data_IF_589933495194
#
_entry.id   IF_589933495194
#
_cell.length_a   1.000
_cell.length_b   1.000
_cell.length_c   1.000
_cell.angle_alpha   90.00
_cell.angle_beta   90.00
_cell.angle_gamma   90.00
#
_symmetry.space_group_name_H-M   'P 1'
#
loop_
_entity.id
_entity.type
_entity.pdbx_description
1 polymer ?
#
# COMPACT_ATOMS: atom_id res chain seq x y z
N UNK A 1 13.09 15.76 -17.56
CA UNK A 1 11.65 15.32 -17.31
C UNK A 1 10.89 15.32 -17.81
N UNK A 2 10.49 14.88 -19.24
CA UNK A 2 10.06 14.52 -20.40
C UNK A 2 8.82 13.31 -20.66
N UNK A 3 9.68 11.93 -20.43
CA UNK A 3 9.19 11.37 -21.42
C UNK A 3 7.55 10.54 -20.44
N UNK A 4 8.04 10.42 -19.32
CA UNK A 4 6.24 10.26 -18.15
C UNK A 4 5.13 11.06 -18.28
N UNK A 5 5.45 12.17 -19.04
CA UNK A 5 4.68 12.79 -19.05
C UNK A 5 3.48 13.22 -20.20
N UNK A 6 3.85 12.64 -21.44
CA UNK A 6 3.98 12.75 -22.87
C UNK A 6 2.75 11.17 -22.94
N UNK A 7 3.37 10.19 -22.41
CA UNK A 7 2.30 9.06 -22.17
C UNK A 7 0.76 9.45 -21.27
N UNK A 8 0.83 10.48 -20.55
CA UNK A 8 -0.78 11.18 -19.95
C UNK A 8 -1.44 11.84 -21.10
N UNK A 9 -1.30 11.94 -22.41
CA UNK A 9 -1.87 13.86 -22.44
C UNK A 9 -2.63 13.38 -23.66
N UNK A 10 -3.10 11.96 -24.46
CA UNK A 10 -3.53 12.00 -25.67
C UNK A 10 -4.99 10.96 -25.30
N UNK A 11 -5.36 10.93 -24.05
CA UNK A 11 -6.83 10.45 -24.18
C UNK A 11 -8.37 11.21 -23.60
N UNK A 12 -7.97 12.07 -24.84
CA UNK A 12 -9.65 13.32 -24.76
C UNK A 12 -10.01 14.15 -26.38
N UNK A 13 -10.87 12.68 -26.37
CA UNK A 13 -12.21 13.30 -26.99
C UNK A 13 -12.97 12.36 -27.45
N UNK A 14 -14.04 12.57 -27.59
CA UNK A 14 -15.52 12.37 -28.22
C UNK A 14 -16.58 12.07 -27.40
N UNK A 15 -17.66 12.75 -27.29
CA UNK A 15 -18.89 12.71 -26.77
C UNK A 15 -19.91 12.28 -27.76
N UNK A 16 -21.02 11.57 -27.24
CA UNK A 16 -22.62 12.03 -27.72
C UNK A 16 -23.33 11.20 -26.70
N UNK A 17 -24.39 11.92 -26.47
CA UNK A 17 -25.35 11.52 -25.29
C UNK A 17 -26.78 10.78 -25.35
N UNK A 18 -27.17 10.30 -24.70
CA UNK A 18 -28.59 10.30 -24.52
C UNK A 18 -29.27 10.01 -22.81
N UNK A 19 -30.47 10.50 -22.78
CA UNK A 19 -31.09 11.15 -21.49
C UNK A 19 -31.18 9.85 -20.69
N UNK A 20 -31.15 10.29 -19.32
CA UNK A 20 -31.21 9.75 -17.98
C UNK A 20 -31.36 10.19 -16.87
N UNK A 21 -32.55 10.26 -15.96
CA UNK A 21 -32.47 10.98 -15.39
C UNK A 21 -31.41 11.14 -14.02
N UNK A 22 -30.94 12.56 -13.65
CA UNK A 22 -29.79 12.76 -12.31
C UNK A 22 -29.66 12.06 -10.98
N UNK A 23 -30.47 10.99 -11.17
CA UNK A 23 -31.33 10.22 -9.61
C UNK A 23 -30.84 8.76 -9.75
N UNK A 24 -30.47 8.20 -11.41
CA UNK A 24 -30.86 6.85 -11.78
C UNK A 24 -29.19 6.45 -11.57
N UNK A 25 -27.85 6.66 -11.29
CA UNK A 25 -26.45 7.16 -11.67
C UNK A 25 -25.82 7.15 -10.10
N UNK A 26 -26.34 6.83 -9.03
CA UNK A 26 -25.93 6.42 -8.07
C UNK A 26 -25.74 5.13 -8.46
N UNK A 27 -24.47 5.13 -9.58
CA UNK A 27 -23.54 3.51 -10.05
C UNK A 27 -23.31 3.13 -8.63
N UNK A 28 -23.93 1.36 -8.78
CA UNK A 28 -23.61 0.62 -7.68
C UNK A 28 -21.92 0.71 -7.90
N UNK A 29 -21.36 1.49 -7.13
CA UNK A 29 -19.83 1.46 -6.62
C UNK A 29 -19.11 0.15 -6.48
N UNK A 30 -18.91 -0.87 -6.87
CA UNK A 30 -18.23 -2.02 -5.98
C UNK A 30 -17.53 -1.44 -4.54
N UNK A 31 -17.92 -2.40 -3.83
CA UNK A 31 -17.53 -2.47 -2.60
C UNK A 31 -16.18 -2.80 -2.75
N UNK A 32 -15.82 -1.71 -2.18
CA UNK A 32 -13.86 -2.35 -2.11
C UNK A 32 -13.63 -3.58 -1.44
N UNK A 33 -13.23 -4.34 -2.10
CA UNK A 33 -12.76 -5.66 -1.98
C UNK A 33 -11.32 -5.34 -1.06
N UNK A 34 -10.79 -4.88 -1.10
CA UNK A 34 -9.67 -4.55 0.30
C UNK A 34 -9.55 -2.91 0.77
N UNK A 35 -8.51 -2.97 1.57
CA UNK A 35 -8.05 -1.77 2.07
C UNK A 35 -7.82 -0.57 1.59
N UNK A 36 -6.83 -0.91 0.68
CA UNK A 36 -6.06 -0.04 -0.04
C UNK A 36 -7.16 0.78 -0.97
N UNK A 37 -8.04 -0.57 -1.75
CA UNK A 37 -8.82 0.37 -2.44
C UNK A 37 -10.28 1.05 -2.07
N UNK A 38 -10.17 0.89 -0.95
CA UNK A 38 -10.80 1.66 0.06
C UNK A 38 -10.70 2.89 0.55
N UNK A 39 -8.84 2.79 1.30
CA UNK A 39 -8.37 4.29 1.17
C UNK A 39 -8.43 5.02 -0.23
N UNK A 40 -8.03 4.31 -1.47
CA UNK A 40 -7.76 5.19 -2.30
C UNK A 40 -9.17 6.01 -2.99
N UNK A 41 -10.39 5.28 -2.79
CA UNK A 41 -11.35 5.77 -2.97
C UNK A 41 -11.76 6.92 -2.23
N UNK A 42 -11.54 6.89 -0.98
CA UNK A 42 -11.83 8.34 0.39
C UNK A 42 -10.34 9.15 0.02
N UNK A 43 -9.67 8.76 -0.95
CA UNK A 43 -8.20 9.80 -0.89
C UNK A 43 -8.08 9.79 0.43
N UNK A 44 -7.08 8.51 0.96
CA UNK A 44 -6.77 8.71 2.40
C UNK A 44 -5.05 8.39 1.96
N UNK A 45 -4.14 9.61 2.11
CA UNK A 45 -3.03 9.56 1.55
C UNK A 45 -2.31 8.75 2.37
N UNK A 46 -2.74 8.56 3.57
CA UNK A 46 -2.02 8.24 4.81
C UNK A 46 -2.75 7.50 5.66
N UNK A 47 -2.75 6.12 5.45
CA UNK A 47 -3.94 5.30 6.32
C UNK A 47 -3.07 3.90 7.19
N UNK A 48 -3.86 3.27 8.18
CA UNK A 48 -3.45 2.35 8.59
C UNK A 48 -4.53 1.25 9.35
N UNK A 49 -4.46 0.16 9.08
CA UNK A 49 -5.60 -1.33 9.93
C UNK A 49 -4.37 -1.71 11.09
N UNK A 50 -5.26 -1.41 12.31
CA UNK A 50 -4.59 -2.12 13.34
C UNK A 50 -5.25 -3.13 13.43
N UNK A 51 -4.93 -4.41 13.98
CA UNK A 51 -5.04 -5.93 14.12
C UNK A 51 -4.74 -6.62 15.95
N UNK A 52 -5.86 -6.99 16.01
CA UNK A 52 -5.20 -7.91 17.52
C UNK A 52 -4.09 -8.93 16.98
N UNK A 53 -3.25 -8.92 17.59
CA UNK A 53 -2.28 -9.56 17.44
C UNK A 53 -1.73 -10.39 18.57
N UNK A 54 -2.38 -11.40 19.07
CA UNK A 54 -1.95 -12.02 20.70
C UNK A 54 -2.36 -11.07 21.43
N UNK A 55 -1.66 -11.15 22.44
CA UNK A 55 -1.93 -9.65 23.07
C UNK A 55 -1.53 -8.05 22.82
N UNK A 56 -1.34 -8.63 21.53
CA UNK A 56 -1.14 -6.78 21.12
C UNK A 56 -1.77 -6.37 19.89
N UNK A 57 -1.80 -4.89 19.34
CA UNK A 57 -1.89 -4.55 18.32
C UNK A 57 -1.30 -4.64 17.48
N UNK A 58 -1.20 -4.67 15.97
CA UNK A 58 -0.13 -4.54 15.01
C UNK A 58 -0.35 -3.97 13.78
N UNK A 59 0.04 -3.19 13.13
CA UNK A 59 -0.61 -2.37 11.66
C UNK A 59 -0.58 -3.84 10.99
N UNK A 60 -1.20 -4.02 10.31
CA UNK A 60 -1.81 -5.15 9.16
C UNK A 60 -1.64 -4.90 7.67
N UNK A 61 -1.64 -3.91 7.90
CA UNK A 61 -2.04 -3.23 6.70
C UNK A 61 -2.28 -1.91 6.06
N UNK A 62 -1.73 -1.14 5.58
CA UNK A 62 -0.95 0.53 5.83
C UNK A 62 -1.47 0.98 3.84
N UNK A 63 -0.97 2.08 4.02
CA UNK A 63 -1.57 3.30 2.94
C UNK A 63 -0.96 4.41 3.32
N UNK A 64 0.66 4.43 2.45
CA UNK A 64 1.35 5.77 2.37
C UNK A 64 2.21 6.05 3.62
N UNK A 65 2.16 5.00 4.32
CA UNK A 65 2.74 5.16 6.21
C UNK A 65 4.64 4.52 5.86
N UNK A 66 5.63 4.94 6.72
CA UNK A 66 6.85 4.91 6.17
C UNK A 66 6.96 3.59 7.34
N UNK A 67 7.93 2.46 7.04
CA UNK A 67 8.68 1.35 7.34
C UNK A 67 8.98 1.64 9.08
N UNK A 68 9.47 2.63 9.34
CA UNK A 68 9.42 3.12 10.79
C UNK A 68 8.37 2.88 11.55
N UNK A 69 7.32 3.69 11.10
CA UNK A 69 5.99 3.97 11.41
C UNK A 69 5.26 2.56 11.79
N UNK A 70 5.18 2.07 10.98
CA UNK A 70 4.97 0.58 10.51
C UNK A 70 5.74 0.00 11.72
N UNK A 71 7.13 -0.53 11.79
CA UNK A 71 7.65 -1.19 12.80
C UNK A 71 7.42 -0.52 14.29
N UNK A 72 7.24 0.67 14.67
CA UNK A 72 6.71 1.56 15.98
C UNK A 72 5.43 1.51 16.62
N UNK A 73 4.34 0.64 15.39
CA UNK A 73 3.09 0.50 15.69
C UNK A 73 2.32 -0.51 16.77
N UNK A 74 3.46 -1.73 16.82
CA UNK A 74 2.96 -2.47 18.11
C UNK A 74 3.05 -1.91 19.16
N UNK A 75 1.48 -1.77 19.72
CA UNK A 75 0.97 -1.85 20.84
C UNK A 75 0.16 -2.99 21.67
N UNK A 76 0.48 -2.36 23.01
CA UNK A 76 -0.72 -3.51 24.20
C UNK A 76 -1.97 -3.31 23.94
N UNK A 77 -2.93 -4.14 24.09
CA UNK A 77 -4.27 -4.07 24.11
C UNK A 77 -4.66 -3.13 24.80
N UNK A 78 -4.38 -2.79 25.93
CA UNK A 78 -4.77 -1.73 27.35
C UNK A 78 -4.61 -0.35 26.53
N UNK A 79 -3.84 -0.33 26.21
CA UNK A 79 -3.27 0.99 25.12
C UNK A 79 -4.70 1.49 24.26
N UNK A 80 -5.35 0.46 23.37
CA UNK A 80 -6.19 1.00 22.30
C UNK A 80 -7.51 1.02 23.50
N UNK A 81 -7.72 -0.05 24.47
CA UNK A 81 -9.08 -0.20 25.30
C UNK A 81 -9.03 1.48 26.26
N UNK A 82 -8.10 1.93 26.45
CA UNK A 82 -7.82 2.68 27.55
C UNK A 82 -8.14 4.28 26.72
N UNK A 83 -7.73 4.23 25.29
CA UNK A 83 -8.13 4.98 24.69
C UNK A 83 -9.06 5.64 23.59
N UNK A 84 -9.80 4.29 23.10
CA UNK A 84 -11.18 4.30 22.73
C UNK A 84 -12.39 4.42 24.08
N UNK A 85 -12.67 5.77 24.36
CA UNK A 85 -13.62 5.85 24.81
C UNK A 85 -15.03 5.00 23.85
N UNK A 86 -15.23 4.64 24.69
CA UNK A 86 -16.56 3.85 24.32
C UNK A 86 -18.07 4.74 23.53
N UNK A 87 -17.39 5.28 21.99
CA UNK A 87 -18.46 6.20 21.47
C UNK A 87 -18.10 5.57 20.13
N UNK A 88 -19.13 5.39 19.85
CA UNK A 88 -19.38 4.38 18.60
C UNK A 88 -19.10 5.79 17.15
N UNK A 89 -18.10 5.42 16.49
CA UNK A 89 -17.95 6.12 14.98
C UNK A 89 -16.81 6.55 15.32
N UNK A 90 -16.21 7.53 14.54
CA UNK A 90 -15.07 8.23 14.17
C UNK A 90 -14.57 9.05 15.38
N UNK A 91 -13.48 9.36 15.75
CA UNK A 91 -12.50 10.08 16.79
C UNK A 91 -11.65 10.47 16.44
N UNK A 92 -11.36 11.71 17.03
CA UNK A 92 -10.36 12.82 16.07
C UNK A 92 -9.40 13.20 17.12
N UNK A 93 -8.20 13.12 17.27
CA UNK A 93 -7.34 14.05 17.78
C UNK A 93 -6.04 14.81 16.93
N UNK A 94 -6.17 15.77 17.90
CA UNK A 94 -5.42 16.76 16.82
C UNK A 94 -3.65 16.67 17.82
N UNK A 95 -2.38 16.55 16.78
CA UNK A 95 -1.33 17.19 17.27
C UNK A 95 -0.70 17.51 17.98
N UNK A 96 -0.07 17.89 19.12
CA UNK A 96 0.16 19.16 20.35
C UNK A 96 -0.27 19.34 21.05
N UNK A 97 -1.47 18.41 21.11
CA UNK A 97 -2.62 18.63 22.28
C UNK A 97 -2.49 16.71 23.03
N UNK A 98 -2.57 16.79 24.70
CA UNK A 98 -2.49 15.90 25.11
C UNK A 98 -3.33 14.55 24.95
N UNK A 99 -4.62 14.93 24.61
CA UNK A 99 -4.96 13.62 23.70
C UNK A 99 -4.34 12.92 22.70
N UNK A 100 -3.38 13.73 21.98
CA UNK A 100 -2.47 12.81 20.81
C UNK A 100 -1.30 12.33 21.24
N UNK A 101 -0.96 13.13 22.57
CA UNK A 101 0.42 12.39 23.10
C UNK A 101 0.45 10.57 23.12
N UNK A 102 -0.46 10.04 23.48
CA UNK A 102 -0.40 8.53 23.41
C UNK A 102 -0.22 7.56 22.09
N UNK A 103 -0.50 8.79 21.02
CA UNK A 103 -0.34 8.17 19.76
C UNK A 103 0.83 8.31 19.46
N UNK A 104 1.89 9.63 19.57
CA UNK A 104 3.43 9.67 19.62
C UNK A 104 3.94 8.00 19.14
N UNK A 105 3.73 7.29 20.35
CA UNK A 105 4.68 6.10 19.96
C UNK A 105 4.37 5.60 19.26
N UNK A 106 3.17 5.20 18.41
CA UNK A 106 3.03 4.85 17.19
C UNK A 106 3.97 5.14 15.88
N UNK A 107 4.49 6.43 16.15
CA UNK A 107 5.33 7.20 14.93
C UNK A 107 6.12 7.42 14.51
N UNK A 108 6.76 7.29 13.64
CA UNK A 108 8.50 7.65 13.29
C UNK A 108 8.45 9.03 13.79
N UNK A 109 9.33 10.01 13.54
CA UNK A 109 9.92 10.45 14.04
C UNK A 109 8.98 12.46 13.45
N UNK A 110 9.76 11.52 12.22
CA UNK A 110 9.38 12.48 10.97
C UNK A 110 7.52 12.59 11.45
N UNK A 111 6.63 12.09 11.45
CA UNK A 111 5.42 11.48 11.43
C UNK A 111 4.92 12.36 12.73
N UNK A 112 5.36 12.33 13.86
CA UNK A 112 5.16 12.98 14.95
C UNK A 112 5.38 14.75 14.78
N UNK A 113 6.32 15.39 14.30
CA UNK A 113 6.93 16.17 13.32
C UNK A 113 5.36 17.02 12.80
N UNK A 114 4.91 16.06 11.91
CA UNK A 114 3.91 16.10 10.29
C UNK A 114 2.83 16.01 9.84
N UNK A 115 2.57 15.16 11.40
CA UNK A 115 1.04 14.88 11.41
C UNK A 115 0.19 15.83 12.22
N UNK A 116 -0.95 16.54 11.67
CA UNK A 116 -1.92 17.35 12.62
C UNK A 116 -2.81 16.96 13.07
N UNK A 117 -3.22 15.44 12.72
CA UNK A 117 -4.76 15.02 13.04
C UNK A 117 -4.22 13.53 12.69
N UNK A 118 -5.13 13.30 13.63
CA UNK A 118 -5.17 11.25 13.47
C UNK A 118 -6.68 11.18 13.94
N UNK A 119 -7.22 10.35 12.93
CA UNK A 119 -8.79 9.86 13.05
C UNK A 119 -8.89 8.41 13.01
N UNK A 120 -9.41 8.20 14.02
CA UNK A 120 -9.57 6.60 14.39
C UNK A 120 -11.04 5.56 14.22
N UNK A 121 -11.41 4.55 14.13
CA UNK A 121 -12.71 4.14 14.05
C UNK A 121 -12.35 2.40 14.31
N UNK A 122 -12.93 1.98 15.25
CA UNK A 122 -12.76 0.66 16.08
C UNK A 122 -13.91 0.29 14.97
N UNK A 123 -13.57 -1.32 14.29
CA UNK A 123 -14.56 -1.48 13.04
C UNK A 123 -15.71 -2.47 13.63
N UNK A 124 -15.83 -3.19 15.14
CA UNK A 124 -16.69 -3.52 15.46
C UNK A 124 -17.33 -3.40 16.65
N UNK A 125 -18.31 -3.11 17.18
CA UNK A 125 -18.95 -3.05 18.33
C UNK A 125 -18.66 -4.72 19.69
N UNK A 126 -17.40 -4.88 20.21
CA UNK A 126 -17.18 -5.91 20.56
C UNK A 126 -15.29 -5.96 20.98
N UNK A 127 -15.10 -6.93 22.19
CA UNK A 127 -13.23 -6.99 22.62
C UNK A 127 -12.10 -6.28 21.54
N UNK A 128 -11.10 -7.43 20.79
CA UNK A 128 -10.34 -7.47 19.35
C UNK A 128 -11.15 -6.83 18.45
N UNK A 129 -11.43 -5.65 18.72
CA UNK A 129 -11.55 -5.07 16.64
C UNK A 129 -10.70 -4.53 16.16
N UNK A 130 -10.20 -4.78 14.54
CA UNK A 130 -9.62 -3.85 14.54
C UNK A 130 -10.27 -2.53 14.24
N UNK A 131 -8.84 -1.96 14.57
CA UNK A 131 -8.73 -0.06 14.46
C UNK A 131 -8.58 0.44 13.36
N UNK A 132 -9.17 1.32 12.32
CA UNK A 132 -8.50 2.01 11.02
C UNK A 132 -8.20 3.20 11.89
N UNK A 133 -7.05 3.70 11.44
CA UNK A 133 -6.39 4.64 11.38
C UNK A 133 -5.79 5.74 9.96
N UNK A 134 -6.42 7.17 10.59
CA UNK A 134 -5.88 7.93 9.34
C UNK A 134 -5.16 9.17 9.69
N UNK A 135 -4.19 9.38 9.28
CA UNK A 135 -2.91 10.19 9.56
C UNK A 135 -3.21 11.34 8.55
N UNK A 136 -3.93 12.55 8.95
CA UNK A 136 -3.76 13.87 8.30
C UNK A 136 -2.69 14.87 8.38
N UNK A 137 -2.32 15.87 7.78
CA UNK A 137 -1.12 16.70 7.46
C UNK A 137 -1.00 17.71 7.41
N UNK A 138 -2.65 17.95 7.05
CA UNK A 138 -3.06 19.25 7.03
C UNK A 138 -4.19 19.31 8.60
N UNK A 139 -4.83 20.84 9.32
CA UNK A 139 -5.68 20.71 10.16
C UNK A 139 -6.93 20.86 9.69
N UNK A 140 -7.66 20.73 8.32
CA UNK A 140 -8.89 20.93 7.92
C UNK A 140 -9.67 19.88 8.76
N UNK A 141 -10.68 19.89 8.97
CA UNK A 141 -11.90 18.78 9.34
C UNK A 141 -12.73 17.97 7.32
N UNK A 142 -12.32 16.98 7.82
CA UNK A 142 -12.68 15.73 6.80
C UNK A 142 -13.98 15.35 6.70
N UNK A 143 -14.82 15.27 5.88
CA UNK A 143 -15.90 14.45 6.36
C UNK A 143 -15.43 12.82 5.91
N UNK A 144 -15.67 11.88 7.12
CA UNK A 144 -14.98 10.70 6.97
C UNK A 144 -16.59 9.72 6.76
N UNK A 145 -16.01 8.69 5.68
CA UNK A 145 -17.09 8.09 5.30
C UNK A 145 -16.74 7.15 6.58
N UNK A 146 -18.36 5.65 6.59
CA UNK A 146 -18.30 4.16 7.72
C UNK A 146 -17.64 3.81 6.33
N UNK A 147 -16.82 2.58 6.95
CA UNK A 147 -16.49 1.13 5.83
C UNK A 147 -17.08 0.57 5.99
N UNK A 148 -18.83 0.43 4.74
CA UNK A 148 -19.35 -0.40 4.75
C UNK A 148 -18.99 -1.67 4.75
N UNK A 149 -17.99 -2.25 4.08
CA UNK A 149 -17.61 -3.36 3.91
C UNK A 149 -15.94 -3.88 3.61
N UNK A 150 -14.89 -2.83 4.24
CA UNK A 150 -13.51 -3.83 4.40
C UNK A 150 -13.19 -5.01 4.85
N UNK A 151 -12.89 -5.80 3.79
CA UNK A 151 -11.93 -7.08 4.13
C UNK A 151 -11.11 -6.60 4.70
N UNK A 152 -10.36 -7.12 5.97
CA UNK A 152 -9.57 -7.34 6.92
C UNK A 152 -8.98 -8.21 6.58
N UNK A 153 -9.85 -9.52 6.20
CA UNK A 153 -9.17 -10.83 6.45
C UNK A 153 -8.12 -10.66 5.90
N UNK A 154 -7.21 -11.32 5.76
CA UNK A 154 -5.76 -11.82 5.20
C UNK A 154 -5.86 -12.97 3.62
N UNK A 155 -7.02 -12.42 3.01
CA UNK A 155 -7.16 -12.57 1.81
C UNK A 155 -6.17 -12.45 0.87
N UNK A 156 -5.35 -13.26 0.87
CA UNK A 156 -4.48 -12.91 -0.40
C UNK A 156 -4.69 -13.57 -1.26
N UNK A 157 -6.25 -12.76 -1.82
CA UNK A 157 -6.77 -13.41 -3.20
C UNK A 157 -5.66 -13.47 -3.96
N UNK A 158 -5.63 -14.60 -4.00
CA UNK A 158 -4.50 -14.85 -5.25
C UNK A 158 -5.13 -14.22 -6.31
N UNK A 159 -3.78 -13.45 -7.04
CA UNK A 159 -4.06 -13.09 -8.20
C UNK A 159 -3.97 -14.37 -9.26
N UNK A 160 -4.98 -15.23 -9.13
CA UNK A 160 -5.26 -16.42 -10.13
C UNK A 160 -6.51 -16.15 -10.46
N UNK A 161 -6.66 -15.08 -10.66
CA UNK A 161 -7.51 -14.40 -11.71
C UNK A 161 -6.98 -14.51 -12.89
N UNK A 162 -7.41 -15.12 -13.88
CA UNK A 162 -6.80 -15.59 -15.65
C UNK A 162 -5.98 -14.46 -15.70
N UNK A 163 -4.64 -14.63 -15.75
CA UNK A 163 -3.80 -13.75 -16.50
C UNK A 163 -4.18 -13.67 -17.77
N UNK A 164 -5.07 -12.89 -18.46
CA UNK A 164 -5.32 -12.82 -19.63
C UNK A 164 -3.93 -11.89 -20.16
N UNK A 165 -2.83 -12.22 -20.39
CA UNK A 165 -1.64 -11.76 -20.79
C UNK A 165 -1.69 -11.75 -22.73
N UNK A 166 -2.70 -10.95 -22.88
CA UNK A 166 -3.45 -10.82 -24.07
C UNK A 166 -1.71 -10.55 -25.68
N UNK A 167 -2.17 -11.21 -26.93
CA UNK A 167 -0.48 -11.39 -27.26
C UNK A 167 0.15 -9.91 -27.56
N UNK A 168 1.39 -9.94 -26.67
CA UNK A 168 2.12 -8.86 -26.27
C UNK A 168 2.11 -7.96 -27.91
N UNK A 169 2.03 -6.65 -28.34
CA UNK A 169 2.49 -6.24 -29.38
C UNK A 169 4.20 -6.06 -29.38
N UNK A 170 4.50 -5.96 -28.40
CA UNK A 170 5.87 -5.72 -28.00
C UNK A 170 6.51 -6.67 -27.04
N UNK A 171 7.51 -6.98 -27.27
CA UNK A 171 8.55 -8.29 -26.68
C UNK A 171 8.65 -7.31 -24.36
N UNK A 172 8.14 -8.56 -24.20
CA UNK A 172 8.26 -8.32 -22.69
C UNK A 172 9.69 -8.74 -22.00
N UNK A 173 10.14 -7.44 -21.28
CA UNK A 173 11.42 -7.58 -20.38
C UNK A 173 11.05 -7.93 -18.89
N UNK A 174 11.38 -8.47 -18.46
CA UNK A 174 11.28 -9.96 -17.42
C UNK A 174 12.26 -9.46 -16.21
N UNK A 175 11.78 -9.22 -15.23
CA UNK A 175 11.80 -8.33 -14.03
C UNK A 175 12.20 -8.96 -12.82
N UNK A 176 13.24 -9.39 -11.98
CA UNK A 176 12.44 -10.16 -10.72
C UNK A 176 14.03 -8.69 -9.38
N UNK A 177 12.83 -7.89 -8.63
CA UNK A 177 12.88 -6.82 -7.77
C UNK A 177 13.14 -7.79 -6.88
N UNK A 178 14.03 -8.13 -5.80
CA UNK A 178 14.29 -7.94 -4.30
C UNK A 178 14.07 -7.14 -3.23
N UNK A 179 13.45 -6.75 -2.56
CA UNK A 179 13.01 -6.14 -1.17
C UNK A 179 13.18 -6.52 -0.10
N UNK A 180 14.12 -7.92 0.01
CA UNK A 180 13.84 -8.55 1.24
C UNK A 180 15.07 -8.07 1.85
N UNK A 181 16.09 -7.43 1.73
CA UNK A 181 17.47 -7.22 2.29
C UNK A 181 17.08 -5.42 2.71
N UNK A 182 15.99 -4.73 1.89
CA UNK A 182 15.86 -3.61 2.31
C UNK A 182 14.54 -3.49 3.09
N UNK A 183 13.62 -4.18 3.03
CA UNK A 183 12.32 -4.47 4.38
C UNK A 183 13.65 -4.63 5.73
N UNK A 184 14.21 -5.35 5.55
CA UNK A 184 15.28 -5.89 6.63
C UNK A 184 16.38 -4.73 7.30
N UNK A 185 16.69 -3.89 6.72
CA UNK A 185 17.38 -2.63 6.81
C UNK A 185 16.36 -1.37 7.37
N UNK A 186 15.43 -1.28 6.94
CA UNK A 186 14.26 -0.65 7.41
C UNK A 186 14.09 -0.72 8.67
N UNK A 187 14.30 -2.23 9.01
CA UNK A 187 13.04 -2.73 10.13
C UNK A 187 14.29 -2.41 11.60
N UNK A 188 15.29 -2.99 11.08
CA UNK A 188 16.54 -2.92 11.55
C UNK A 188 16.61 -1.96 13.15
N UNK A 189 16.19 -0.76 12.56
CA UNK A 189 16.20 0.50 13.56
C UNK A 189 15.49 0.20 14.87
N UNK A 190 14.53 -0.30 14.67
CA UNK A 190 13.03 -0.22 15.52
C UNK A 190 13.19 -1.21 16.95
N UNK A 191 14.17 -1.81 17.02
CA UNK A 191 13.89 -3.05 17.98
C UNK A 191 13.38 -4.24 17.25
N UNK A 192 13.96 -5.18 18.26
CA UNK A 192 13.47 -6.94 18.33
C UNK A 192 12.15 -7.15 18.60
N UNK A 193 11.17 -7.12 17.90
CA UNK A 193 9.91 -8.17 18.32
C UNK A 193 10.26 -9.57 18.22
N UNK A 194 9.43 -10.48 18.95
CA UNK A 194 9.12 -12.09 17.92
C UNK A 194 9.20 -11.96 16.74
N UNK A 195 9.54 -13.09 16.80
CA UNK A 195 9.58 -13.63 14.61
C UNK A 195 8.09 -13.54 14.33
N UNK A 196 7.45 -13.45 14.96
CA UNK A 196 6.10 -13.74 14.17
C UNK A 196 5.41 -12.10 14.05
N UNK A 197 5.93 -11.30 14.76
CA UNK A 197 5.20 -9.71 14.51
C UNK A 197 6.34 -9.20 13.60
N UNK A 198 7.71 -9.39 13.86
CA UNK A 198 8.77 -9.33 12.96
C UNK A 198 8.18 -9.35 10.88
N UNK A 199 7.98 -10.88 10.54
CA UNK A 199 7.37 -11.33 9.94
C UNK A 199 6.18 -10.82 9.37
N UNK A 200 4.90 -9.97 10.44
CA UNK A 200 3.63 -9.34 9.98
C UNK A 200 4.58 -8.31 9.52
N UNK A 201 4.73 -7.22 9.90
CA UNK A 201 5.59 -5.94 10.11
C UNK A 201 6.85 -5.99 8.76
N UNK A 202 7.41 -7.22 8.32
CA UNK A 202 7.86 -7.22 6.64
C UNK A 202 7.08 -7.58 5.86
N UNK A 203 6.28 -8.36 6.00
CA UNK A 203 4.79 -8.08 5.21
C UNK A 203 3.96 -7.25 4.76
N UNK A 204 3.82 -6.86 5.81
CA UNK A 204 3.07 -4.88 6.07
C UNK A 204 3.93 -4.30 5.16
N UNK A 205 4.96 -3.73 5.21
CA UNK A 205 5.85 -2.67 4.32
C UNK A 205 5.68 -3.63 2.76
N UNK A 206 6.18 -4.88 2.70
CA UNK A 206 6.19 -5.29 1.58
C UNK A 206 4.86 -5.30 0.84
N UNK A 207 3.44 -5.36 1.16
CA UNK A 207 2.38 -5.20 0.45
C UNK A 207 2.52 -3.63 -0.05
N UNK A 208 2.69 -2.67 0.89
CA UNK A 208 2.99 -1.49 0.61
C UNK A 208 3.43 -1.31 -0.42
N UNK A 209 4.95 -1.82 -0.60
CA UNK A 209 6.15 -1.34 -1.63
C UNK A 209 5.20 -2.11 -3.30
N UNK A 210 4.42 -3.08 -2.60
CA UNK A 210 3.98 -3.71 -4.09
C UNK A 210 3.25 -3.48 -5.08
N UNK A 211 1.92 -2.17 -3.72
CA UNK A 211 1.27 -1.10 -4.24
C UNK A 211 1.65 -0.13 -4.64
N UNK A 212 2.53 0.33 -4.79
CA UNK A 212 2.98 1.70 -5.36
C UNK A 212 3.58 1.34 -6.46
N UNK A 213 4.30 -0.18 -6.35
CA UNK A 213 5.04 -0.53 -8.06
C UNK A 213 3.72 -0.77 -8.66
N UNK A 214 2.65 -1.77 -8.45
CA UNK A 214 1.68 -1.78 -9.01
C UNK A 214 0.64 -0.79 -9.85
N UNK A 215 0.85 0.45 -8.70
CA UNK A 215 0.18 2.04 -9.38
C UNK A 215 1.19 2.66 -10.09
N UNK A 216 2.21 2.65 -10.09
CA UNK A 216 3.15 3.26 -10.48
C UNK A 216 3.27 2.64 -12.04
N UNK A 217 3.13 1.55 -12.15
CA UNK A 217 3.29 0.86 -13.47
C UNK A 217 1.99 1.19 -14.39
N UNK A 218 1.69 1.36 -15.76
CA UNK A 218 0.70 1.54 -16.53
C UNK A 218 -0.04 -0.02 -16.49
N UNK A 219 -1.59 0.62 -16.99
CA UNK A 219 -1.70 -0.91 -17.37
C UNK A 219 -1.53 -1.98 -18.07
N UNK A 220 -0.33 -1.27 -19.17
CA UNK A 220 0.35 -2.29 -20.28
C UNK A 220 1.14 -2.98 -19.57
N UNK A 221 1.72 -2.82 -18.26
CA UNK A 221 2.46 -3.46 -17.76
C UNK A 221 2.06 -4.23 -16.18
N UNK A 222 2.62 -5.67 -16.33
CA UNK A 222 2.34 -6.82 -15.28
C UNK A 222 3.01 -6.74 -14.19
N UNK A 223 2.71 -6.66 -12.93
CA UNK A 223 3.22 -6.88 -11.31
C UNK A 223 3.10 -8.34 -10.61
N UNK A 224 3.49 -9.27 -10.54
CA UNK A 224 3.14 -10.41 -9.81
C UNK A 224 3.89 -10.58 -8.18
N UNK A 225 3.20 -10.76 -7.03
CA UNK A 225 3.91 -11.35 -6.02
C UNK A 225 4.93 -12.55 -6.34
N UNK A 226 5.97 -12.63 -5.85
CA UNK A 226 6.90 -13.91 -5.67
C UNK A 226 6.80 -14.22 -4.30
N UNK A 227 8.27 -15.13 -4.37
CA UNK A 227 8.22 -15.47 -2.72
C UNK A 227 9.54 -14.47 -2.62
N UNK A 228 9.50 -14.85 -1.14
CA UNK A 228 10.95 -14.04 -0.26
C UNK A 228 10.78 -13.14 -0.63
N UNK A 229 9.72 -11.88 -0.52
CA UNK A 229 9.76 -10.79 -0.37
C UNK A 229 10.16 -9.98 -2.18
N UNK A 230 9.88 -10.94 -3.29
CA UNK A 230 10.51 -10.00 -4.35
C UNK A 230 8.70 -9.83 -4.64
N UNK A 231 8.85 -9.39 -5.99
CA UNK A 231 7.82 -8.54 -6.98
C UNK A 231 8.41 -8.92 -8.31
N UNK A 232 7.92 -9.98 -9.21
CA UNK A 232 8.06 -9.99 -10.63
C UNK A 232 7.07 -9.19 -11.25
N UNK A 233 8.14 -8.67 -12.09
CA UNK A 233 7.65 -7.65 -13.37
C UNK A 233 8.16 -7.90 -14.94
N UNK A 234 6.47 -7.69 -15.47
CA UNK A 234 6.75 -7.83 -16.95
C UNK A 234 6.55 -6.52 -17.31
N UNK A 235 7.78 -6.38 -18.29
CA UNK A 235 6.95 -4.59 -18.93
C UNK A 235 7.67 -4.49 -20.40
N UNK A 236 6.56 -3.56 -21.19
CA UNK A 236 6.01 -4.28 -22.54
C UNK A 236 7.25 -2.98 -23.58
N UNK A 237 8.03 -2.85 -23.53
CA UNK A 237 8.99 -2.07 -24.00
C UNK A 237 9.58 -1.81 -25.54
N UNK A 238 8.80 -1.29 -26.35
CA UNK A 238 9.75 -1.22 -27.95
C UNK A 238 10.90 -1.11 -28.16
N UNK A 239 11.70 -0.86 -26.90
CA UNK A 239 13.35 -0.19 -27.43
C UNK A 239 13.61 -0.79 -25.84
N UNK A 240 15.40 -1.20 -25.81
CA UNK A 240 15.91 -1.43 -24.76
C UNK A 240 15.99 -0.80 -23.89
N UNK A 241 15.82 -1.15 -22.64
CA UNK A 241 15.35 -0.23 -21.25
C UNK A 241 16.80 -0.64 -20.24
N UNK A 242 17.17 0.39 -20.13
CA UNK A 242 18.61 0.27 -19.15
C UNK A 242 17.85 -0.27 -17.51
N UNK A 243 18.75 -1.27 -16.97
CA UNK A 243 18.22 -2.07 -16.04
C UNK A 243 18.96 -1.01 -14.57
N UNK A 244 20.20 -0.28 -14.82
CA UNK A 244 20.07 0.66 -14.07
C UNK A 244 19.36 1.81 -13.75
N UNK A 245 18.65 2.53 -14.96
CA UNK A 245 18.05 3.28 -14.65
C UNK A 245 17.08 3.52 -14.16
N UNK A 246 15.89 2.01 -14.55
CA UNK A 246 14.75 1.47 -13.63
C UNK A 246 15.11 1.53 -12.30
N UNK A 247 16.02 0.77 -11.98
CA UNK A 247 16.44 0.08 -10.34
C UNK A 247 16.74 0.83 -9.51
N UNK A 248 16.89 2.70 -10.32
CA UNK A 248 17.19 4.02 -9.68
C UNK A 248 15.72 4.42 -9.63
N UNK A 249 14.79 4.39 -10.22
CA UNK A 249 13.87 5.04 -10.17
C UNK A 249 13.01 4.25 -9.40
N UNK A 250 12.82 2.99 -9.04
CA UNK A 250 11.80 2.14 -8.51
C UNK A 250 12.88 2.60 -6.88
N UNK A 251 13.47 2.77 -6.80
CA UNK A 251 14.44 2.99 -5.70
C UNK A 251 14.25 4.01 -4.66
N UNK A 252 13.57 5.03 -5.95
CA UNK A 252 12.99 6.26 -5.52
C UNK A 252 11.62 6.50 -5.09
N UNK A 253 10.86 5.57 -6.04
CA UNK A 253 9.90 5.77 -5.41
C UNK A 253 9.60 4.95 -4.10
N UNK A 254 9.96 3.71 -3.90
CA UNK A 254 10.54 2.95 -2.33
C UNK A 254 10.95 3.66 -1.22
N UNK A 255 11.41 5.08 -1.29
CA UNK A 255 12.09 5.78 -0.72
C UNK A 255 11.34 6.59 0.49
N UNK A 256 10.15 7.30 -0.29
CA UNK A 256 9.05 7.49 0.97
C UNK A 256 8.74 6.52 1.50
N UNK A 257 8.56 5.23 1.71
CA UNK A 257 8.53 4.38 2.63
C UNK A 257 10.24 3.49 3.41
N UNK A 258 10.82 3.50 2.60
CA UNK A 258 12.28 2.56 3.15
C UNK A 258 12.61 3.99 3.89
N UNK A 259 12.77 4.74 3.33
CA UNK A 259 13.45 5.64 3.56
C UNK A 259 15.20 5.32 2.76
N UNK A 260 15.83 6.68 2.72
CA UNK A 260 17.44 6.53 1.24
C UNK A 260 17.87 5.56 1.50
N UNK A 261 18.75 4.99 2.92
CA UNK A 261 19.45 3.97 3.13
C UNK A 261 19.59 2.69 2.77
N UNK A 262 17.93 2.02 3.27
CA UNK A 262 17.27 1.07 2.90
C UNK A 262 16.45 0.86 1.17
N UNK A 263 16.12 1.95 1.04
CA UNK A 263 15.70 1.92 -0.58
C UNK A 263 17.11 1.47 -1.87
N UNK A 264 18.50 2.04 -1.11
CA UNK A 264 19.69 1.95 -1.88
C UNK A 264 20.13 0.20 -1.90
N UNK A 265 18.91 -0.38 -0.90
CA UNK A 265 19.24 -1.85 -1.06
C UNK A 265 18.36 -2.67 -2.11
N UNK A 266 17.34 -2.13 -2.23
CA UNK A 266 16.50 -2.63 -3.81
C UNK A 266 16.84 -3.47 -4.56
N UNK A 267 17.32 -4.46 -5.19
CA UNK A 267 18.01 -5.04 -5.91
C UNK A 267 16.60 -5.42 -7.08
N UNK A 268 17.56 -4.67 -8.50
CA UNK A 268 16.27 -5.44 -10.13
C UNK A 268 17.60 -6.64 -10.93
N UNK A 269 16.51 -7.14 -10.90
CA UNK A 269 17.51 -8.28 -12.05
C UNK A 269 16.73 -8.17 -13.39
N UNK A 270 17.49 -8.11 -14.16
CA UNK A 270 17.03 -8.60 -15.55
C UNK A 270 17.10 -10.39 -16.14
N UNK A 271 15.90 -10.98 -15.90
CA UNK A 271 16.07 -12.17 -16.30
C UNK A 271 15.72 -12.82 -17.52
N UNK A 272 15.65 -11.41 -18.47
CA UNK A 272 15.03 -11.83 -19.51
C UNK A 272 14.09 -11.21 -20.73
N UNK A 273 14.25 -11.55 -22.15
CA UNK A 273 13.08 -11.02 -22.71
C UNK A 273 12.50 -11.36 -23.31
N UNK A 274 11.01 -11.88 -23.31
CA UNK A 274 9.79 -12.62 -24.05
C UNK A 274 8.86 -12.69 -24.39
N UNK A 275 8.42 -12.83 -26.10
CA UNK A 275 7.55 -12.62 -27.04
C UNK A 275 6.42 -13.58 -26.94
N UNK A 276 6.66 -15.00 -26.04
CA UNK A 276 5.51 -15.82 -25.64
C UNK A 276 4.83 -15.74 -24.45
N UNK A 277 3.33 -15.60 -24.52
CA UNK A 277 2.37 -15.16 -23.00
C UNK A 277 2.94 -16.33 -22.33
N UNK A 278 3.26 -17.87 -22.87
CA UNK A 278 2.97 -19.22 -22.00
C UNK A 278 4.58 -19.21 -20.94
N UNK A 279 5.82 -18.03 -21.89
CA UNK A 279 6.56 -17.84 -21.13
C UNK A 279 6.51 -17.12 -19.61
N UNK A 280 5.91 -15.96 -20.36
CA UNK A 280 5.88 -14.54 -19.43
C UNK A 280 4.65 -15.13 -18.22
N UNK A 281 3.96 -15.69 -18.67
CA UNK A 281 2.86 -16.48 -17.68
C UNK A 281 3.49 -17.44 -16.73
N UNK A 282 4.30 -18.06 -16.89
CA UNK A 282 5.14 -18.58 -16.42
C UNK A 282 6.18 -18.14 -15.52
N UNK A 283 6.72 -17.17 -16.17
CA UNK A 283 7.69 -16.42 -15.09
C UNK A 283 6.98 -15.76 -13.87
N UNK A 284 5.54 -14.55 -14.12
CA UNK A 284 4.78 -14.31 -13.16
C UNK A 284 4.23 -15.64 -12.11
N UNK A 285 3.52 -16.59 -12.89
CA UNK A 285 2.98 -17.20 -11.96
C UNK A 285 4.18 -18.60 -11.15
N UNK A 286 4.98 -18.82 -12.09
CA UNK A 286 5.75 -19.66 -11.17
C UNK A 286 7.18 -19.26 -10.35
N UNK A 287 7.68 -19.85 -9.19
CA UNK A 287 8.28 -19.23 -8.49
C UNK A 287 7.73 -19.17 -7.23
#
# INVERSE_FOLDING_TARGET
MGLLKEALLFSRTAETGQSGGLLSKIEKSASPSDFYQWAKQNNFEHAAVFKPYEKKYVMADAVGIDAVTVCSSVSSRDFFYGTFLQKDGWQSVFTGTKPAEPFYQLLSEDYKESVKRIDFLKLESGGESPVIMIFSFDSKEKVLPFPVSINTKDGDAGQTAELSVDPPSKPAHLFLISLKTAIKESLAASGLYDDDINSLLEKTVYKELFRILQTSLSNDHICFKGQNDEIKAAMFFGEELDPLLLQTHISKAFKVILGGKAASKVLLLSVGISKNPAEIRNFLLTG
#
